data_IF_878228575394
#
_entry.id   IF_878228575394
#
_cell.length_a   1.000
_cell.length_b   1.000
_cell.length_c   1.000
_cell.angle_alpha   90.00
_cell.angle_beta   90.00
_cell.angle_gamma   90.00
#
_symmetry.space_group_name_H-M   'P 1'
#
loop_
_entity.id
_entity.type
_entity.pdbx_description
1 polymer ?
#
# COMPACT_ATOMS: atom_id res chain seq x y z
N UNK A 1 -19.89 33.05 -1.75
CA UNK A 1 -19.68 32.34 -1.63
C UNK A 1 -19.80 31.72 -1.77
N UNK A 2 -19.43 31.68 -2.33
CA UNK A 2 -19.13 30.94 -2.44
C UNK A 2 -18.55 30.47 -2.88
N UNK A 3 -17.83 30.51 -3.01
CA UNK A 3 -16.47 29.70 -2.71
C UNK A 3 -16.52 28.87 -2.42
N UNK A 4 -17.16 28.64 -2.21
CA UNK A 4 -16.31 28.14 -1.62
C UNK A 4 -16.14 26.48 -1.96
N UNK A 5 -16.48 26.78 -2.04
CA UNK A 5 -16.30 25.64 -2.49
C UNK A 5 -15.40 24.94 -3.02
N UNK A 6 -14.98 25.40 -3.08
CA UNK A 6 -14.31 24.60 -3.57
C UNK A 6 -13.51 23.63 -3.38
N UNK A 7 -13.33 23.87 -3.15
CA UNK A 7 -12.82 23.90 -2.84
C UNK A 7 -12.76 22.61 -2.53
N UNK A 8 -12.85 22.75 -2.64
CA UNK A 8 -12.48 22.84 -2.45
C UNK A 8 -12.40 21.45 -2.70
N UNK A 9 -12.69 21.02 -2.77
CA UNK A 9 -11.84 20.04 -3.22
C UNK A 9 -11.30 20.27 -3.68
N UNK A 10 -11.21 19.88 -3.41
CA UNK A 10 -10.42 19.34 -4.00
C UNK A 10 -10.24 18.45 -3.98
N UNK A 11 -9.98 18.66 -3.86
CA UNK A 11 -8.96 18.18 -3.96
C UNK A 11 -8.45 17.37 -4.01
N UNK A 12 -8.48 16.87 -3.85
CA UNK A 12 -7.86 17.04 -3.61
C UNK A 12 -7.99 15.90 -3.32
N UNK A 13 -8.08 15.37 -3.45
CA UNK A 13 -7.47 14.46 -3.41
C UNK A 13 -7.19 13.80 -4.11
N UNK A 14 -8.00 13.30 -3.97
CA UNK A 14 -7.52 12.63 -5.70
C UNK A 14 -6.23 12.14 -5.52
N UNK A 15 -5.33 13.06 -6.00
CA UNK A 15 -4.04 12.88 -6.49
C UNK A 15 -3.18 12.07 -5.62
N UNK A 16 -4.39 11.96 -4.36
CA UNK A 16 -3.48 11.33 -3.06
C UNK A 16 -2.89 10.25 -3.31
N UNK A 17 -4.54 9.15 -3.49
CA UNK A 17 -4.15 7.52 -4.07
C UNK A 17 -2.74 7.11 -5.03
N UNK A 18 -1.96 7.86 -5.40
CA UNK A 18 -1.00 7.59 -6.48
C UNK A 18 0.32 7.69 -5.57
N UNK A 19 0.16 8.09 -4.34
CA UNK A 19 1.15 8.15 -3.50
C UNK A 19 1.39 7.73 -2.49
N UNK A 20 0.81 6.06 -2.29
CA UNK A 20 0.76 5.50 -1.44
C UNK A 20 1.90 5.02 -1.30
N UNK A 21 2.52 4.67 -2.50
CA UNK A 21 3.81 3.67 -2.76
C UNK A 21 4.88 4.01 -2.07
N UNK A 22 5.44 4.43 -1.12
CA UNK A 22 6.87 5.47 -0.59
C UNK A 22 7.36 5.19 0.35
N UNK A 23 8.45 5.31 0.30
CA UNK A 23 9.31 4.76 1.53
C UNK A 23 8.70 4.96 2.76
N UNK A 24 8.45 5.66 3.30
CA UNK A 24 7.71 6.60 4.35
C UNK A 24 6.99 5.78 4.92
N UNK A 25 5.50 4.76 4.02
CA UNK A 25 4.62 4.12 3.90
C UNK A 25 5.51 2.93 4.41
N UNK A 26 6.03 2.19 3.68
CA UNK A 26 6.96 0.73 3.59
C UNK A 26 7.17 0.98 4.52
N UNK A 27 8.43 2.27 5.18
CA UNK A 27 8.87 1.87 6.66
C UNK A 27 7.61 1.85 7.79
N UNK A 28 6.95 1.38 7.61
CA UNK A 28 5.77 1.44 8.51
C UNK A 28 5.16 0.10 8.88
N UNK A 29 5.60 -0.59 7.78
CA UNK A 29 5.11 -1.90 7.34
C UNK A 29 5.71 -3.03 8.95
N UNK A 30 5.48 -3.69 9.79
CA UNK A 30 6.04 -4.28 10.75
C UNK A 30 5.48 -6.00 10.72
N UNK A 31 6.08 -6.80 10.86
CA UNK A 31 6.12 -8.33 11.07
C UNK A 31 4.98 -8.25 11.92
N UNK A 32 3.90 -9.23 11.58
CA UNK A 32 2.48 -9.53 12.31
C UNK A 32 1.48 -8.71 11.99
N UNK A 33 1.85 -7.45 11.68
CA UNK A 33 0.46 -6.33 10.83
C UNK A 33 -0.58 -7.32 10.23
N UNK A 34 -1.94 -6.49 10.60
CA UNK A 34 -2.66 -7.46 9.99
C UNK A 34 -2.51 -6.59 8.36
N UNK A 35 -3.17 -7.61 7.38
CA UNK A 35 -3.21 -7.52 6.08
C UNK A 35 -4.18 -6.00 5.56
N UNK A 36 -5.29 -5.83 6.41
CA UNK A 36 -6.00 -4.44 6.35
C UNK A 36 -4.87 -3.32 6.59
N UNK A 37 -4.18 -3.06 8.10
CA UNK A 37 -3.12 -2.18 8.07
C UNK A 37 -1.90 -1.93 6.75
N UNK A 38 -1.86 -2.93 6.76
CA UNK A 38 -0.92 -2.77 5.47
C UNK A 38 -1.49 -2.01 4.22
N UNK A 39 -3.00 -2.25 3.69
CA UNK A 39 -3.43 -2.44 2.54
C UNK A 39 -4.43 -0.35 3.06
N UNK A 40 -4.23 0.00 3.94
CA UNK A 40 -4.29 1.16 4.83
C UNK A 40 -3.23 2.18 4.35
N UNK A 41 -2.02 1.81 4.88
CA UNK A 41 -0.74 2.04 4.32
C UNK A 41 -0.27 2.08 2.74
N UNK A 42 -0.46 0.70 2.00
CA UNK A 42 -0.19 0.83 0.68
C UNK A 42 -1.05 0.88 -0.53
N UNK A 43 -2.38 0.72 0.24
CA UNK A 43 -3.83 0.92 -0.92
C UNK A 43 -3.33 -0.75 -1.39
N UNK A 44 -4.38 -0.62 -2.42
CA UNK A 44 -4.92 -1.80 -2.74
C UNK A 44 -3.52 -2.43 -3.67
N UNK A 45 -3.50 -4.02 -3.82
CA UNK A 45 -2.51 -4.46 -3.91
C UNK A 45 -2.75 -4.77 -5.36
N UNK A 46 -1.40 -4.91 -6.50
CA UNK A 46 -1.80 -4.98 -7.93
C UNK A 46 -1.83 -6.54 -8.40
N UNK A 47 -1.39 -7.40 -7.20
CA UNK A 47 -1.14 -8.91 -7.14
C UNK A 47 -0.89 -9.53 -6.35
N UNK A 48 -2.14 -10.82 -5.88
CA UNK A 48 -1.70 -11.84 -4.88
C UNK A 48 -1.75 -12.70 -5.15
N UNK A 49 -0.91 -13.72 -4.85
CA UNK A 49 -1.10 -14.83 -5.27
C UNK A 49 -0.91 -15.79 -3.69
N UNK A 50 -2.13 -16.95 -3.76
CA UNK A 50 -1.70 -17.71 -2.41
C UNK A 50 -1.16 -19.25 -2.47
N UNK A 51 -0.17 -19.36 -2.27
CA UNK A 51 0.92 -20.89 -2.25
C UNK A 51 0.86 -21.24 -0.76
N UNK A 52 0.31 -22.15 -0.61
CA UNK A 52 0.66 -23.33 0.61
C UNK A 52 0.09 -22.20 1.78
N UNK A 53 -1.10 -21.74 1.91
CA UNK A 53 -1.34 -20.97 3.36
C UNK A 53 -0.28 -19.68 3.39
N UNK A 54 0.08 -19.32 2.04
CA UNK A 54 1.01 -17.86 2.28
C UNK A 54 0.41 -17.24 1.16
N UNK A 55 -0.31 -16.19 1.56
CA UNK A 55 -0.16 -14.79 0.52
C UNK A 55 0.42 -13.90 0.11
N UNK A 56 1.16 -13.81 -0.64
CA UNK A 56 1.76 -12.83 -1.57
C UNK A 56 1.68 -12.03 -2.21
N UNK A 57 1.79 -10.86 -1.86
CA UNK A 57 0.82 -9.45 -2.56
C UNK A 57 1.78 -8.69 -3.10
N UNK A 58 1.70 -8.28 -4.19
CA UNK A 58 2.62 -7.41 -4.72
C UNK A 58 1.94 -5.36 -4.94
N UNK A 59 2.71 -4.78 -4.19
CA UNK A 59 2.32 -3.34 -4.77
C UNK A 59 3.56 -3.08 -5.80
N UNK A 60 2.55 -2.15 -7.21
CA UNK A 60 3.56 -1.46 -7.90
C UNK A 60 4.30 -2.16 -9.22
N UNK A 61 4.83 -2.18 -9.81
CA UNK A 61 5.35 -2.63 -11.22
C UNK A 61 6.50 -3.11 -11.23
N UNK A 62 7.51 -3.39 -12.39
CA UNK A 62 8.65 -4.35 -12.17
C UNK A 62 9.75 -3.19 -11.56
N UNK A 63 9.72 -1.94 -11.81
CA UNK A 63 10.83 -1.27 -11.26
C UNK A 63 10.63 -0.73 -10.10
N UNK A 64 9.52 -0.27 -9.56
CA UNK A 64 9.30 -0.11 -8.08
C UNK A 64 7.79 -0.66 -7.77
N UNK A 65 8.53 -1.58 -6.34
CA UNK A 65 7.57 -2.03 -6.37
C UNK A 65 7.54 -2.24 -4.65
N UNK A 66 6.71 -3.02 -3.97
CA UNK A 66 6.79 -3.50 -2.42
C UNK A 66 6.30 -5.03 -2.70
N UNK A 67 6.76 -6.11 -1.74
CA UNK A 67 6.41 -7.23 -2.02
C UNK A 67 6.09 -8.17 -0.58
N UNK A 68 4.96 -8.23 -0.05
CA UNK A 68 4.46 -8.76 1.31
C UNK A 68 3.64 -9.84 1.91
N UNK A 69 4.80 -10.83 2.17
CA UNK A 69 4.10 -11.72 2.25
C UNK A 69 2.95 -12.27 3.87
N UNK A 70 1.80 -12.83 3.47
CA UNK A 70 1.14 -13.04 5.23
C UNK A 70 0.73 -14.43 4.98
N UNK A 71 1.09 -14.84 6.22
CA UNK A 71 0.48 -16.44 6.61
C UNK A 71 -0.62 -15.24 7.82
N UNK A 72 -1.95 -16.62 7.65
CA UNK A 72 -2.95 -16.17 8.84
C UNK A 72 -3.34 -14.84 8.67
N UNK A 73 -3.30 -14.02 7.55
CA UNK A 73 -3.94 -12.85 7.21
C UNK A 73 -2.41 -11.41 8.28
N UNK A 74 -1.39 -12.01 8.23
CA UNK A 74 -0.46 -11.00 9.16
C UNK A 74 0.57 -10.97 8.26
N UNK A 75 1.48 -10.04 8.53
CA UNK A 75 2.94 -10.22 7.74
C UNK A 75 3.64 -10.70 8.16
N UNK A 76 4.47 -11.87 7.42
CA UNK A 76 5.34 -12.33 7.55
C UNK A 76 7.00 -11.71 7.11
N UNK A 77 6.70 -11.74 6.40
CA UNK A 77 8.15 -10.67 5.78
C UNK A 77 7.78 -10.28 4.54
N UNK A 78 8.61 -8.85 3.93
CA UNK A 78 8.39 -8.03 3.20
C UNK A 78 9.73 -7.21 2.27
N UNK A 79 9.51 -6.93 1.45
CA UNK A 79 10.86 -6.43 1.11
C UNK A 79 10.33 -5.12 -0.28
N UNK A 80 11.03 -4.53 -0.52
CA UNK A 80 10.98 -3.49 -2.14
C UNK A 80 11.83 -3.15 -2.96
N UNK A 81 11.55 -2.08 -3.65
CA UNK A 81 12.64 -2.19 -4.53
C UNK A 81 12.29 -0.58 -5.14
N UNK A 82 13.32 0.13 -5.22
CA UNK A 82 13.15 1.32 -6.05
C UNK A 82 12.43 2.19 -5.20
N UNK A 83 11.96 2.20 -3.95
CA UNK A 83 10.83 3.54 -3.05
C UNK A 83 11.30 5.20 -2.99
N UNK A 84 10.83 5.64 -3.22
CA UNK A 84 11.29 7.32 -2.92
C UNK A 84 10.52 7.25 -1.67
#
# INVERSE_FOLDING_TARGET
MNIRTVVATGLLLALLGCSQLTLENYSKINVGMPYDEVTQLLGKPDQCDDVMGVRNCKWGDDKRYVNVSFVAGKVLLFSSSNLK
#
